data_IF_356763192086
#
_entry.id   IF_356763192086
#
_cell.length_a   1.000
_cell.length_b   1.000
_cell.length_c   1.000
_cell.angle_alpha   90.00
_cell.angle_beta   90.00
_cell.angle_gamma   90.00
#
_symmetry.space_group_name_H-M   'P 1'
#
loop_
_entity.id
_entity.type
_entity.pdbx_description
1 polymer ?
#
# COMPACT_ATOMS: atom_id res chain seq x y z
N UNK A 1 -22.81 1.69 -17.42
CA UNK A 1 -21.72 0.72 -17.01
C UNK A 1 -20.95 1.48 -16.00
N UNK A 2 -21.02 1.67 -14.75
CA UNK A 2 -20.13 2.20 -14.41
C UNK A 2 -19.07 1.95 -14.13
N UNK A 3 -17.72 2.10 -14.09
CA UNK A 3 -16.48 2.02 -14.52
C UNK A 3 -15.48 2.10 -13.42
N UNK A 4 -14.72 1.10 -12.94
CA UNK A 4 -14.18 0.98 -11.90
C UNK A 4 -13.07 1.17 -11.87
N UNK A 5 -12.31 1.52 -11.03
CA UNK A 5 -10.26 1.67 -11.11
C UNK A 5 -9.53 1.68 -10.38
N UNK A 6 -8.72 0.71 -9.96
CA UNK A 6 -8.33 0.02 -8.42
C UNK A 6 -6.41 0.79 -9.16
N UNK A 7 -6.20 1.85 -8.58
CA UNK A 7 -4.86 2.27 -8.08
C UNK A 7 -3.93 1.47 -7.40
N UNK A 8 -3.02 0.21 -7.79
CA UNK A 8 -2.43 -0.28 -7.35
C UNK A 8 -0.97 0.58 -6.84
N UNK A 9 0.09 0.56 -5.87
CA UNK A 9 1.29 0.74 -5.72
C UNK A 9 2.18 0.68 -4.99
N UNK A 10 3.11 0.54 -4.89
CA UNK A 10 4.50 -0.22 -4.12
C UNK A 10 4.83 0.61 -2.92
N UNK A 11 3.73 1.20 -2.81
CA UNK A 11 3.92 1.86 -1.19
C UNK A 11 4.72 3.75 -1.27
N UNK A 12 4.69 4.18 -0.68
CA UNK A 12 5.02 6.08 -0.51
C UNK A 12 5.19 6.70 -2.43
N UNK A 13 4.30 6.37 -2.96
CA UNK A 13 4.49 7.11 -4.72
C UNK A 13 3.02 8.05 -4.96
N UNK A 14 3.11 8.52 -3.61
CA UNK A 14 1.98 9.70 -3.63
C UNK A 14 0.66 9.39 -3.87
N UNK A 15 -0.08 8.49 -2.99
CA UNK A 15 -1.16 7.41 -3.64
C UNK A 15 -2.51 8.64 -3.01
N UNK A 16 -2.00 9.07 -1.73
CA UNK A 16 -2.80 10.17 -0.86
C UNK A 16 -2.99 11.62 -1.47
N UNK A 17 -1.65 11.70 -2.61
CA UNK A 17 -2.11 13.35 -3.36
C UNK A 17 -3.14 12.70 -4.80
N UNK A 18 -2.76 11.61 -5.35
CA UNK A 18 -3.41 11.36 -6.31
C UNK A 18 -5.05 11.17 -6.28
N UNK A 19 -5.55 10.54 -4.66
CA UNK A 19 -6.68 10.59 -4.81
C UNK A 19 -7.68 11.77 -4.37
N UNK A 20 -7.13 12.92 -3.40
CA UNK A 20 -6.94 13.98 -2.96
C UNK A 20 -7.16 14.90 -4.39
N UNK A 21 -6.50 14.74 -5.46
CA UNK A 21 -6.52 15.57 -6.62
C UNK A 21 -7.64 14.78 -7.57
N UNK A 22 -7.90 13.79 -7.93
CA UNK A 22 -8.68 13.06 -8.61
C UNK A 22 -10.14 13.60 -8.02
N UNK A 23 -10.68 13.59 -6.56
CA UNK A 23 -11.65 14.69 -6.19
C UNK A 23 -11.77 15.44 -6.14
N UNK A 24 -10.70 16.53 -5.98
CA UNK A 24 -10.81 18.00 -6.76
C UNK A 24 -11.39 18.32 -7.78
N UNK A 25 -10.35 17.35 -8.71
CA UNK A 25 -11.03 17.61 -10.45
C UNK A 25 -12.29 17.27 -10.93
N UNK A 26 -12.41 15.92 -10.36
CA UNK A 26 -13.70 15.33 -10.71
C UNK A 26 -14.51 15.14 -9.20
N UNK A 27 -15.85 15.88 -9.04
CA UNK A 27 -16.46 15.95 -7.86
C UNK A 27 -17.63 14.32 -8.06
N UNK A 28 -17.95 14.26 -9.28
CA UNK A 28 -19.00 12.77 -9.18
C UNK A 28 -17.82 11.37 -9.07
N UNK A 29 -16.60 12.00 -8.88
CA UNK A 29 -15.42 10.52 -8.61
C UNK A 29 -15.63 10.07 -7.11
N UNK A 30 -15.31 9.21 -6.74
CA UNK A 30 -15.25 8.74 -5.34
C UNK A 30 -13.37 7.81 -5.48
N UNK A 31 -12.94 9.00 -5.35
CA UNK A 31 -11.52 8.40 -4.98
C UNK A 31 -10.76 8.33 -3.31
N UNK A 32 -10.76 7.17 -3.04
CA UNK A 32 -9.90 7.03 -1.88
C UNK A 32 -8.65 6.32 -1.39
N UNK A 33 -7.88 6.90 -0.90
CA UNK A 33 -6.28 6.13 -0.17
C UNK A 33 -7.07 5.22 1.03
N UNK A 34 -6.37 4.64 0.85
CA UNK A 34 -6.57 3.51 1.75
C UNK A 34 -8.09 3.07 2.62
N UNK A 35 -8.89 1.72 2.01
CA UNK A 35 -10.27 1.72 2.21
C UNK A 35 -9.82 0.97 3.62
N UNK A 36 -11.16 1.28 4.43
CA UNK A 36 -11.16 0.73 6.15
C UNK A 36 -10.56 -0.81 6.27
N UNK A 37 -10.28 -1.33 5.49
CA UNK A 37 -10.54 -2.92 5.59
C UNK A 37 -9.68 -3.19 4.76
N UNK A 38 -8.64 -2.56 4.34
CA UNK A 38 -7.04 -2.66 3.39
C UNK A 38 -6.39 -3.44 3.90
N UNK A 39 -6.08 -3.32 5.39
CA UNK A 39 -5.02 -4.31 6.09
C UNK A 39 -5.71 -5.41 6.23
N UNK A 40 -6.43 -5.74 6.59
CA UNK A 40 -7.55 -6.74 6.92
C UNK A 40 -7.09 -7.31 5.14
N UNK A 41 -7.67 -7.21 4.28
CA UNK A 41 -7.37 -8.34 2.96
C UNK A 41 -5.76 -7.79 2.30
N UNK A 42 -5.18 -7.51 2.88
CA UNK A 42 -3.70 -7.62 2.82
C UNK A 42 -3.09 -8.89 3.31
N UNK A 43 -3.79 -8.85 4.76
CA UNK A 43 -3.34 -10.16 5.74
C UNK A 43 -4.23 -11.58 5.36
N UNK A 44 -5.39 -11.52 4.92
CA UNK A 44 -6.14 -12.57 4.10
C UNK A 44 -5.69 -12.84 3.08
N UNK A 45 -5.25 -12.00 1.80
CA UNK A 45 -4.72 -12.20 0.87
C UNK A 45 -2.98 -13.07 1.36
N UNK A 46 -2.28 -12.80 1.75
CA UNK A 46 -1.38 -13.59 2.11
C UNK A 46 -1.67 -14.91 2.78
N UNK A 47 -2.27 -15.12 3.85
CA UNK A 47 -3.10 -16.56 4.19
C UNK A 47 -3.49 -17.23 2.89
N UNK A 48 -4.13 -16.57 1.90
CA UNK A 48 -4.95 -17.40 1.24
C UNK A 48 -3.61 -17.78 0.10
N UNK A 49 -2.78 -17.05 -0.29
CA UNK A 49 -1.43 -17.30 -0.89
C UNK A 49 -0.48 -18.36 0.10
N UNK A 50 -0.26 -18.76 0.99
CA UNK A 50 0.03 -19.44 2.25
C UNK A 50 -0.40 -20.67 2.41
N UNK A 51 -2.20 -20.88 1.28
CA UNK A 51 -2.78 -22.00 1.72
C UNK A 51 -3.32 -22.32 3.00
N UNK A 52 -3.76 -21.51 4.01
CA UNK A 52 -4.51 -21.64 4.80
C UNK A 52 -5.74 -20.71 4.66
N UNK A 53 -6.26 -20.42 3.57
CA UNK A 53 -7.17 -19.48 3.29
C UNK A 53 -8.01 -19.33 1.84
N UNK A 54 -9.09 -20.49 1.59
CA UNK A 54 -9.61 -21.03 0.43
C UNK A 54 -9.93 -19.22 -0.57
N UNK A 55 -9.76 -19.61 -2.04
CA UNK A 55 -9.79 -18.00 -2.19
C UNK A 55 -11.66 -18.01 -2.26
N UNK A 56 -11.99 -18.71 -2.31
CA UNK A 56 -13.45 -18.68 -2.17
C UNK A 56 -14.11 -17.63 -0.86
N UNK A 57 -13.72 -18.12 0.26
CA UNK A 57 -13.60 -17.26 1.47
C UNK A 57 -13.63 -15.37 1.26
N UNK A 58 -12.38 -15.58 0.75
CA UNK A 58 -11.60 -14.53 0.05
C UNK A 58 -12.74 -13.75 -0.35
N UNK A 59 -13.67 -14.04 -1.24
CA UNK A 59 -14.05 -13.85 -2.51
C UNK A 59 -15.15 -12.70 -1.67
N UNK A 60 -15.63 -14.05 -0.59
CA UNK A 60 -17.27 -13.39 -0.23
C UNK A 60 -16.84 -12.74 1.05
N UNK A 61 -15.82 -12.55 1.85
CA UNK A 61 -15.41 -11.48 2.27
C UNK A 61 -14.73 -10.05 1.58
N UNK A 62 -14.48 -10.38 0.80
CA UNK A 62 -14.40 -8.71 -0.45
C UNK A 62 -16.08 -7.90 -0.75
N UNK A 63 -16.35 -8.94 -1.20
CA UNK A 63 -18.09 -8.50 -1.27
C UNK A 63 -19.01 -8.10 -0.55
N UNK A 64 -18.48 -8.77 0.65
CA UNK A 64 -18.99 -8.06 2.22
C UNK A 64 -18.81 -7.14 3.15
N UNK A 65 -17.48 -6.88 3.03
CA UNK A 65 -17.02 -5.85 3.58
C UNK A 65 -16.75 -4.83 3.03
N UNK A 66 -16.27 -5.04 1.23
CA UNK A 66 -15.84 -3.83 0.44
C UNK A 66 -17.08 -2.83 0.45
N UNK A 67 -16.67 -1.73 0.89
CA UNK A 67 -18.03 -1.06 1.35
C UNK A 67 -18.16 0.11 -0.52
N UNK A 68 -16.74 -0.25 -1.06
CA UNK A 68 -17.00 0.66 -2.70
C UNK A 68 -17.94 -0.17 -3.82
N UNK A 69 -18.97 -0.69 -3.51
CA UNK A 69 -19.58 -1.12 -4.55
C UNK A 69 -20.88 -0.08 -5.21
N UNK A 70 -21.57 0.88 -4.71
CA UNK A 70 -22.22 1.48 -4.57
C UNK A 70 -21.72 3.05 -5.41
N UNK A 71 -20.74 3.50 -5.48
CA UNK A 71 -20.18 4.50 -6.61
C UNK A 71 -20.17 4.34 -7.75
N UNK A 72 -20.37 5.28 -8.62
CA UNK A 72 -20.90 5.24 -9.96
C UNK A 72 -19.21 5.27 -10.41
N UNK A 73 -18.47 5.80 -10.16
CA UNK A 73 -16.76 5.59 -10.35
C UNK A 73 -15.68 5.74 -9.00
N UNK A 74 -14.90 4.47 -8.78
CA UNK A 74 -14.18 4.80 -7.49
C UNK A 74 -12.90 4.11 -8.17
N UNK A 75 -11.98 5.55 -7.59
CA UNK A 75 -10.47 4.80 -7.20
C UNK A 75 -10.05 4.26 -6.16
N UNK A 76 -9.39 3.41 -5.52
CA UNK A 76 -8.68 2.90 -4.42
C UNK A 76 -7.50 3.08 -4.71
N UNK A 77 -6.92 3.81 -4.02
CA UNK A 77 -5.38 4.41 -4.42
C UNK A 77 -4.89 3.65 -3.11
N UNK A 78 -4.04 2.44 -3.31
CA UNK A 78 -3.66 1.49 -2.13
C UNK A 78 -2.93 0.40 -2.36
N UNK A 79 -2.00 0.68 -1.69
CA UNK A 79 -0.15 -0.30 -1.60
C UNK A 79 -0.86 -1.51 -1.25
N UNK A 80 -1.78 -2.03 -0.35
CA UNK A 80 -1.95 -3.13 0.49
C UNK A 80 -3.24 -4.01 -0.51
N UNK A 81 -3.74 -3.84 -1.53
CA UNK A 81 -4.40 -4.50 -2.49
C UNK A 81 -3.52 -5.47 -3.64
N UNK A 82 -2.29 -5.57 -3.70
CA UNK A 82 -1.76 -5.89 -4.92
C UNK A 82 -2.01 -7.00 -5.48
N UNK A 83 -2.00 -8.04 -3.89
CA UNK A 83 -2.41 -9.67 -4.11
C UNK A 83 -3.75 -9.77 -4.40
N UNK A 84 -4.81 -9.42 -4.09
CA UNK A 84 -6.01 -9.10 -4.61
C UNK A 84 -6.37 -9.13 -6.02
N UNK A 85 -6.06 -8.52 -6.42
CA UNK A 85 -6.39 -8.91 -8.63
C UNK A 85 -5.86 -10.06 -8.93
N UNK A 86 -4.90 -10.90 -8.44
CA UNK A 86 -4.26 -11.98 -9.23
C UNK A 86 -5.48 -13.29 -8.11
N UNK A 87 -5.75 -12.97 -6.70
CA UNK A 87 -6.50 -14.04 -6.23
C UNK A 87 -8.02 -14.54 -6.41
N UNK A 88 -8.22 -13.25 -6.90
CA UNK A 88 -9.51 -13.06 -7.07
C UNK A 88 -9.88 -12.43 -8.48
N UNK A 89 -9.14 -12.90 -9.49
CA UNK A 89 -9.56 -12.14 -10.72
C UNK A 89 -11.10 -11.22 -11.32
N UNK A 90 -12.08 -12.48 -10.72
CA UNK A 90 -13.24 -12.47 -11.16
C UNK A 90 -13.88 -11.30 -10.25
N UNK A 91 -13.61 -10.87 -9.06
CA UNK A 91 -14.08 -9.49 -8.51
C UNK A 91 -13.43 -8.29 -9.08
N UNK A 92 -12.28 -8.36 -9.71
CA UNK A 92 -11.93 -7.37 -10.44
C UNK A 92 -12.03 -7.20 -11.92
N UNK A 93 -12.45 -8.13 -12.55
CA UNK A 93 -13.07 -8.29 -14.00
C UNK A 93 -13.63 -6.94 -14.64
N UNK A 94 -14.57 -6.18 -13.83
CA UNK A 94 -15.12 -4.76 -14.12
C UNK A 94 -13.61 -3.82 -13.84
N UNK A 95 -12.95 -3.90 -13.25
CA UNK A 95 -11.85 -2.58 -13.07
C UNK A 95 -10.65 -3.25 -13.76
N UNK A 96 -9.90 -1.79 -14.12
CA UNK A 96 -8.97 -1.39 -14.52
C UNK A 96 -8.08 -0.91 -13.30
N UNK A 97 -6.89 -1.90 -13.59
CA UNK A 97 -6.00 -1.43 -12.54
C UNK A 97 -5.31 -0.81 -13.49
N UNK A 98 -4.70 0.41 -12.54
CA UNK A 98 -3.78 1.06 -12.78
C UNK A 98 -1.79 0.54 -11.67
N UNK A 99 -1.14 0.59 -12.08
CA UNK A 99 0.05 0.29 -11.22
C UNK A 99 1.10 1.55 -10.81
N UNK A 100 0.83 1.93 -10.11
CA UNK A 100 2.36 3.22 -9.95
C UNK A 100 3.20 2.70 -9.46
N UNK A 101 4.32 2.50 -10.09
CA UNK A 101 5.63 1.56 -9.19
C UNK A 101 6.81 3.43 -9.49
N UNK A 102 7.52 3.32 -8.02
CA UNK A 102 8.55 3.67 -7.84
C UNK A 102 9.99 3.61 -7.89
N UNK A 103 11.00 3.98 -8.84
CA UNK A 103 12.38 3.39 -8.38
C UNK A 103 12.30 2.91 -7.19
N UNK A 104 13.50 1.60 -6.84
CA UNK A 104 13.24 1.25 -5.51
C UNK A 104 14.30 2.19 -4.59
N UNK A 105 15.49 2.86 -5.00
CA UNK A 105 15.70 3.81 -4.72
C UNK A 105 15.50 5.12 -3.59
N UNK A 106 14.43 5.74 -4.55
CA UNK A 106 13.69 6.51 -4.40
C UNK A 106 12.47 6.01 -2.82
N UNK A 107 12.02 4.99 -3.73
CA UNK A 107 11.06 4.04 -2.23
C UNK A 107 11.83 4.31 -1.03
N UNK A 108 13.14 3.91 -0.89
CA UNK A 108 13.81 3.48 0.33
C UNK A 108 14.24 4.67 1.26
N UNK A 109 14.38 5.72 0.09
CA UNK A 109 14.71 7.14 0.67
C UNK A 109 13.61 7.69 1.18
N UNK A 110 12.42 7.55 0.34
CA UNK A 110 10.90 8.21 1.22
C UNK A 110 10.68 7.15 2.30
N UNK A 111 10.80 5.93 2.36
CA UNK A 111 9.91 5.13 3.55
C UNK A 111 11.25 5.54 4.73
N UNK A 112 12.33 5.78 4.40
CA UNK A 112 13.19 5.55 5.78
C UNK A 112 13.08 7.48 5.95
N UNK A 113 12.68 8.52 5.30
CA UNK A 113 12.29 9.75 6.01
C UNK A 113 11.16 9.91 6.55
N UNK A 114 10.14 8.93 6.20
CA UNK A 114 8.63 8.92 6.46
C UNK A 114 8.75 7.67 8.25
N UNK A 115 9.51 6.96 8.14
CA UNK A 115 9.60 6.07 9.12
C UNK A 115 10.09 6.98 10.81
N UNK A 116 11.09 8.51 10.20
CA UNK A 116 11.85 8.91 11.86
C UNK A 116 10.69 9.99 12.06
N UNK A 117 9.32 10.12 11.01
CA UNK A 117 8.50 11.45 11.70
C UNK A 117 7.33 10.44 12.57
N UNK A 118 7.38 9.68 13.14
CA UNK A 118 6.27 8.91 13.89
C UNK A 118 7.20 8.59 15.22
N UNK A 119 7.32 9.15 16.27
CA UNK A 119 7.89 8.59 17.52
C UNK A 119 8.25 7.36 18.03
N UNK A 120 6.67 6.54 17.67
CA UNK A 120 7.05 5.22 18.13
C UNK A 120 7.20 4.48 16.72
N UNK A 121 7.59 5.23 15.89
CA UNK A 121 8.64 4.62 14.44
C UNK A 121 9.85 4.69 14.73
N UNK A 122 10.45 6.09 14.99
CA UNK A 122 11.44 6.38 15.93
C UNK A 122 12.25 5.55 17.06
N UNK A 123 11.45 5.37 18.24
CA UNK A 123 12.01 4.33 18.73
C UNK A 123 12.35 2.46 18.52
N UNK A 124 11.02 2.64 17.61
CA UNK A 124 11.11 1.29 16.56
C UNK A 124 12.75 0.94 16.12
N UNK A 125 12.68 2.19 15.28
CA UNK A 125 13.47 2.05 14.09
C UNK A 125 15.10 2.15 15.08
N UNK A 126 15.36 2.94 16.02
CA UNK A 126 16.40 3.25 17.00
C UNK A 126 17.01 2.45 18.09
N UNK A 127 16.21 1.79 18.67
CA UNK A 127 16.04 1.18 20.21
C UNK A 127 16.13 -0.37 19.88
N UNK A 128 15.07 -0.79 19.01
CA UNK A 128 14.84 -2.28 18.95
C UNK A 128 15.49 -2.43 17.72
N UNK A 129 17.00 -3.37 18.19
CA UNK A 129 17.94 -3.88 17.26
C UNK A 129 16.81 -4.83 16.04
N UNK A 130 16.91 -4.61 14.79
CA UNK A 130 16.80 -5.56 13.76
C UNK A 130 15.31 -5.44 13.23
N UNK A 131 14.64 -3.85 13.72
CA UNK A 131 13.33 -3.51 13.59
C UNK A 131 13.11 -3.67 12.00
N UNK A 132 14.06 -2.70 11.36
CA UNK A 132 14.55 -2.80 10.07
C UNK A 132 15.55 -3.17 9.24
N UNK A 133 15.73 -3.51 8.17
CA UNK A 133 17.13 -3.89 7.35
C UNK A 133 18.24 -2.49 7.52
N UNK A 134 18.91 -3.25 8.52
CA UNK A 134 19.93 -2.66 9.03
C UNK A 134 20.85 -2.35 7.64
N UNK A 135 21.44 -1.42 7.11
CA UNK A 135 22.72 -1.59 5.85
C UNK A 135 24.30 -1.82 6.64
N UNK A 136 24.36 -0.99 7.63
CA UNK A 136 25.21 -1.64 8.47
C UNK A 136 25.17 -2.85 8.99
N UNK A 137 24.45 -3.02 9.77
CA UNK A 137 23.99 -4.81 10.20
C UNK A 137 24.71 -6.09 9.18
N UNK A 138 23.96 -5.27 7.98
CA UNK A 138 24.78 -6.20 6.89
C UNK A 138 26.09 -5.77 5.65
N UNK A 139 27.19 -4.96 6.74
CA UNK A 139 28.30 -4.64 5.77
C UNK A 139 28.03 -3.80 4.82
N UNK A 140 26.98 -3.03 4.54
CA UNK A 140 26.86 -2.62 3.72
C UNK A 140 27.40 -1.28 3.01
N UNK A 141 27.31 -0.99 4.23
CA UNK A 141 27.62 1.14 4.83
C UNK A 141 28.52 1.16 6.11
N UNK A 142 28.39 1.83 6.32
CA UNK A 142 29.28 2.38 7.45
C UNK A 142 28.66 2.93 8.50
N UNK A 143 28.96 3.18 9.64
CA UNK A 143 27.77 2.81 10.53
C UNK A 143 27.16 4.78 10.82
N UNK A 144 28.37 5.73 10.25
CA UNK A 144 28.17 6.97 10.56
C UNK A 144 27.72 7.44 9.22
N UNK A 145 27.57 6.41 7.94
CA UNK A 145 26.71 6.64 6.77
C UNK A 145 25.58 6.32 7.02
N UNK A 146 24.87 5.63 7.67
CA UNK A 146 23.54 4.68 8.04
C UNK A 146 23.07 5.69 8.68
N UNK A 147 23.98 6.61 9.79
CA UNK A 147 23.44 8.10 10.92
C UNK A 147 23.72 8.83 10.06
N UNK A 148 24.14 9.25 8.80
CA UNK A 148 23.97 10.39 8.30
C UNK A 148 22.89 10.15 6.91
N UNK A 149 22.73 8.97 6.28
CA UNK A 149 21.14 8.70 5.49
C UNK A 149 20.09 9.09 6.19
N UNK A 150 19.98 9.34 7.76
CA UNK A 150 19.29 10.02 8.28
C UNK A 150 19.03 11.84 7.81
N UNK A 151 20.08 12.25 7.99
CA UNK A 151 20.27 14.00 7.50
C UNK A 151 20.34 14.27 6.28
N UNK A 152 19.93 13.66 5.38
CA UNK A 152 19.69 14.95 4.22
C UNK A 152 19.00 15.40 3.74
N UNK A 153 19.45 16.88 3.78
CA UNK A 153 18.42 17.82 3.10
C UNK A 153 17.37 17.76 2.27
#
# INVERSE_FOLDING_TARGET
MNKKYLIISTGRTGTLFFADLINALRPQVMAVHESRYSRLFCILSHFTLARLFPRSLLRFLWRKLNQHQHAEIIYDANNMLYALPYLIPEAFAEYKILHIFRTPDDYAESHLRFSKQRLRSFIANYLIPLWQPNGYFHGKILLWQWYRMSKRE
#
